data_IF_450504610236
#
_entry.id   IF_450504610236
#
_cell.length_a   1.000
_cell.length_b   1.000
_cell.length_c   1.000
_cell.angle_alpha   90.00
_cell.angle_beta   90.00
_cell.angle_gamma   90.00
#
_symmetry.space_group_name_H-M   'P 1'
#
loop_
_entity.id
_entity.type
_entity.pdbx_description
1 polymer ?
#
# COMPACT_ATOMS: atom_id res chain seq x y z
N UNK A 1 21.65 -5.69 -10.29
CA UNK A 1 20.68 -5.99 -9.17
C UNK A 1 19.50 -5.91 -9.66
N UNK A 2 18.68 -7.16 -9.39
CA UNK A 2 17.74 -7.10 -9.95
C UNK A 2 16.68 -6.02 -9.98
N UNK A 3 15.77 -5.76 -10.49
CA UNK A 3 14.64 -4.87 -10.56
C UNK A 3 12.92 -5.31 -9.16
N UNK A 4 13.39 -4.69 -8.24
CA UNK A 4 12.30 -4.97 -7.28
C UNK A 4 10.80 -4.52 -8.15
N UNK A 5 9.94 -5.20 -8.61
CA UNK A 5 8.26 -4.94 -9.03
C UNK A 5 7.88 -5.42 -8.14
N UNK A 6 5.89 -4.90 -8.07
CA UNK A 6 5.07 -4.92 -7.40
C UNK A 6 4.38 -5.45 -8.05
N UNK A 7 3.55 -6.39 -8.50
CA UNK A 7 2.57 -6.65 -9.30
C UNK A 7 1.07 -7.04 -9.00
N UNK A 8 0.31 -6.35 -10.17
CA UNK A 8 -1.32 -6.64 -9.10
C UNK A 8 -1.34 -8.10 -10.30
N UNK A 9 -1.65 -9.43 -9.50
CA UNK A 9 -1.88 -10.60 -10.17
C UNK A 9 -3.47 -10.88 -10.82
N UNK A 10 -4.21 -10.26 -10.08
CA UNK A 10 -5.85 -10.02 -9.73
C UNK A 10 -6.32 -9.37 -8.97
N UNK A 11 -8.15 -9.21 -10.05
CA UNK A 11 -8.49 -8.03 -8.98
C UNK A 11 -10.07 -8.88 -8.94
N UNK A 12 -11.30 -9.12 -7.90
CA UNK A 12 -12.07 -9.68 -7.68
C UNK A 12 -13.52 -8.81 -7.06
N UNK A 13 -14.11 -8.02 -8.06
CA UNK A 13 -14.92 -7.13 -7.38
C UNK A 13 -16.16 -8.04 -6.29
N UNK A 14 -16.22 -7.99 -5.24
CA UNK A 14 -16.82 -8.55 -4.38
C UNK A 14 -18.16 -7.60 -4.38
N UNK A 15 -19.31 -7.51 -4.61
CA UNK A 15 -20.45 -6.74 -5.02
C UNK A 15 -21.46 -6.29 -3.73
N UNK A 16 -21.64 -7.81 -3.13
CA UNK A 16 -22.10 -7.72 -1.87
C UNK A 16 -21.72 -7.85 -0.38
N UNK A 17 -22.44 -8.45 0.28
CA UNK A 17 -22.28 -9.25 1.89
C UNK A 17 -21.06 -9.94 1.06
N UNK A 18 -19.53 -9.95 1.70
CA UNK A 18 -18.24 -11.46 1.71
C UNK A 18 -17.82 -11.35 2.59
N UNK A 19 -16.80 -12.01 2.88
CA UNK A 19 -16.02 -12.92 4.08
C UNK A 19 -15.62 -11.39 5.01
N UNK A 20 -15.22 -10.47 4.26
CA UNK A 20 -14.51 -9.27 4.79
C UNK A 20 -15.51 -8.46 5.09
N UNK A 21 -16.19 -8.00 4.46
CA UNK A 21 -17.49 -7.45 5.07
C UNK A 21 -19.08 -7.09 4.67
N UNK A 22 -20.11 -6.31 5.08
CA UNK A 22 -20.87 -5.84 4.24
C UNK A 22 -20.88 -5.31 3.22
N UNK A 23 -20.06 -4.48 2.99
CA UNK A 23 -19.95 -3.66 1.88
C UNK A 23 -19.10 -4.01 0.75
N UNK A 24 -19.48 -3.54 -0.47
CA UNK A 24 -18.39 -3.96 -2.01
C UNK A 24 -17.02 -3.45 -1.75
N UNK A 25 -16.09 -4.58 -2.15
CA UNK A 25 -14.61 -4.64 -1.85
C UNK A 25 -13.80 -4.97 -3.33
N UNK A 26 -12.29 -4.27 -3.52
CA UNK A 26 -11.99 -4.68 -4.63
C UNK A 26 -11.28 -5.76 -3.28
N UNK A 27 -10.44 -7.04 -4.02
CA UNK A 27 -9.88 -8.25 -3.30
C UNK A 27 -8.80 -8.04 -4.70
N UNK A 28 -7.41 -7.26 -3.89
CA UNK A 28 -6.27 -7.45 -4.97
C UNK A 28 -5.38 -8.94 -4.67
N UNK A 29 -4.96 -9.39 -5.59
CA UNK A 29 -4.02 -9.65 -4.74
C UNK A 29 -2.24 -9.75 -5.45
N UNK A 30 -1.55 -8.86 -4.56
CA UNK A 30 -0.33 -8.23 -5.03
C UNK A 30 0.78 -9.26 -4.48
N UNK A 31 1.39 -9.67 -5.64
CA UNK A 31 2.82 -9.79 -5.54
C UNK A 31 3.83 -9.06 -5.40
N UNK A 32 4.12 -8.76 -3.99
CA UNK A 32 5.35 -7.95 -3.89
C UNK A 32 7.09 -8.53 -4.18
N UNK A 33 7.26 -9.60 -4.82
CA UNK A 33 8.48 -9.95 -5.38
C UNK A 33 9.43 -9.90 -3.86
N UNK A 34 10.86 -8.72 -4.26
CA UNK A 34 11.78 -8.82 -3.66
C UNK A 34 11.42 -8.33 -2.50
N UNK A 35 10.44 -7.50 -2.36
CA UNK A 35 10.37 -6.33 -1.39
C UNK A 35 9.25 -7.63 -0.09
N UNK A 36 9.47 -8.70 -0.26
CA UNK A 36 9.30 -9.55 0.59
C UNK A 36 10.50 -9.59 1.99
N UNK A 37 11.59 -9.35 1.08
CA UNK A 37 12.59 -9.53 2.30
C UNK A 37 12.93 -7.70 2.92
N UNK A 38 12.71 -7.15 2.80
CA UNK A 38 12.97 -5.67 2.96
C UNK A 38 11.67 -4.92 3.10
N UNK A 39 10.75 -5.21 4.57
CA UNK A 39 10.06 -4.46 5.11
C UNK A 39 10.42 -2.60 5.23
N UNK A 40 9.19 -1.76 5.29
CA UNK A 40 9.50 -0.77 5.16
C UNK A 40 10.75 0.10 6.09
N UNK A 41 11.41 -0.88 7.16
CA UNK A 41 11.89 -0.15 7.82
C UNK A 41 13.58 -0.11 7.51
N UNK A 42 12.97 -1.58 6.56
CA UNK A 42 15.20 -1.89 5.62
C UNK A 42 14.59 -0.82 4.14
N UNK A 43 14.16 -0.11 4.26
CA UNK A 43 14.32 0.76 2.76
C UNK A 43 14.50 2.30 3.40
N UNK A 44 15.81 2.35 2.79
CA UNK A 44 16.41 3.40 3.67
C UNK A 44 15.59 4.86 3.31
N UNK A 45 15.08 5.95 4.20
CA UNK A 45 14.76 7.12 3.65
C UNK A 45 13.57 6.59 2.70
N UNK A 46 12.85 5.77 3.13
CA UNK A 46 11.79 5.30 2.41
C UNK A 46 10.28 6.21 2.48
N UNK A 47 9.97 6.29 4.47
CA UNK A 47 8.93 6.88 5.25
C UNK A 47 8.96 7.87 4.77
N UNK A 48 9.96 8.65 4.94
CA UNK A 48 10.11 10.14 4.53
C UNK A 48 9.86 10.82 3.41
N UNK A 49 10.12 9.93 2.28
CA UNK A 49 10.13 10.49 0.82
C UNK A 49 8.59 10.01 0.67
N UNK A 50 8.27 8.73 0.89
CA UNK A 50 6.67 8.41 0.91
C UNK A 50 5.81 9.74 1.53
N UNK A 51 5.98 9.75 2.74
CA UNK A 51 5.59 10.96 3.24
C UNK A 51 5.44 12.24 2.55
N UNK A 52 6.81 12.77 2.11
CA UNK A 52 6.44 13.74 1.38
C UNK A 52 5.85 13.40 -0.35
N UNK A 53 5.44 12.99 -0.32
CA UNK A 53 4.17 12.37 -2.00
C UNK A 53 3.14 12.50 -1.28
N UNK A 54 3.09 11.80 -0.50
CA UNK A 54 1.63 11.79 0.45
C UNK A 54 1.52 12.38 1.82
N UNK A 55 1.56 13.27 1.58
CA UNK A 55 1.40 14.35 3.16
C UNK A 55 0.66 14.00 4.30
N UNK A 56 -0.88 13.87 3.65
CA UNK A 56 -1.89 13.34 4.31
C UNK A 56 -2.27 12.07 5.11
N UNK A 57 -0.71 11.02 4.54
CA UNK A 57 -0.77 9.81 5.31
C UNK A 57 -0.73 9.95 6.84
N UNK A 58 -0.23 10.95 7.33
CA UNK A 58 -0.02 11.45 8.54
C UNK A 58 -1.61 11.10 9.27
N UNK A 59 -2.41 11.17 8.92
CA UNK A 59 -3.71 11.23 9.56
C UNK A 59 -4.48 9.68 9.63
N UNK A 60 -3.53 8.62 8.99
CA UNK A 60 -3.71 7.49 9.13
C UNK A 60 -3.77 6.87 10.43
N UNK A 61 -4.50 6.25 11.06
CA UNK A 61 -4.40 6.04 12.28
C UNK A 61 -3.35 4.43 12.63
N UNK A 62 -4.13 3.45 12.02
CA UNK A 62 -3.60 2.12 11.84
C UNK A 62 -4.14 0.91 13.25
N UNK A 63 -3.19 0.61 13.59
CA UNK A 63 -3.60 0.04 14.77
C UNK A 63 -3.48 0.53 15.76
N UNK A 64 -2.66 2.01 15.93
CA UNK A 64 -2.46 2.24 17.74
C UNK A 64 -3.50 3.83 17.60
N UNK A 65 -4.64 3.65 16.57
CA UNK A 65 -5.55 4.24 17.03
C UNK A 65 -5.60 6.12 16.82
N UNK A 66 -4.36 6.35 17.03
CA UNK A 66 -3.93 8.00 16.88
C UNK A 66 -3.16 8.37 15.61
N UNK A 67 -3.50 9.66 15.30
CA UNK A 67 -2.71 10.16 14.28
C UNK A 67 -1.44 9.90 14.10
N UNK A 68 -1.13 9.88 13.07
CA UNK A 68 0.46 9.11 12.58
C UNK A 68 0.71 7.89 13.13
N UNK A 69 -0.08 6.67 13.11
CA UNK A 69 -0.06 5.52 13.57
C UNK A 69 0.04 5.05 12.23
N UNK A 70 -0.17 4.86 11.38
CA UNK A 70 0.29 4.44 9.87
C UNK A 70 1.61 4.78 9.44
N UNK A 71 2.63 5.66 9.98
CA UNK A 71 3.78 6.53 10.21
C UNK A 71 4.50 6.06 10.58
N UNK A 72 4.31 5.39 12.12
CA UNK A 72 5.14 5.12 13.38
C UNK A 72 4.91 3.51 12.61
N UNK A 73 3.40 3.23 12.13
CA UNK A 73 3.94 1.21 11.53
C UNK A 73 4.98 1.11 10.42
N UNK A 74 5.26 2.07 9.95
CA UNK A 74 6.37 2.33 8.90
C UNK A 74 7.98 1.98 9.40
N UNK A 75 8.01 3.32 10.29
CA UNK A 75 9.27 2.82 10.90
C UNK A 75 9.68 1.80 12.04
N UNK A 76 8.42 1.11 12.52
CA UNK A 76 8.92 -0.63 12.94
C UNK A 76 8.72 -0.87 12.11
N UNK A 77 8.66 -1.13 10.79
CA UNK A 77 8.43 -2.16 9.94
C UNK A 77 7.35 -2.75 9.81
N UNK A 78 7.07 -2.34 8.58
CA UNK A 78 5.96 -3.37 7.94
C UNK A 78 5.97 -3.42 6.56
N UNK A 79 5.62 -4.62 6.07
CA UNK A 79 5.42 -5.07 4.51
C UNK A 79 4.62 -4.03 3.22
N UNK A 80 5.37 -4.16 1.80
CA UNK A 80 4.73 -3.04 0.81
C UNK A 80 3.36 -3.48 1.12
N UNK A 81 3.40 -5.10 0.99
CA UNK A 81 1.41 -5.00 0.86
C UNK A 81 0.26 -4.02 1.45
N UNK A 82 0.74 -3.84 3.54
CA UNK A 82 0.27 -2.66 3.52
C UNK A 82 0.02 -1.66 3.47
N UNK A 83 1.57 -1.04 3.15
CA UNK A 83 1.58 -0.11 3.04
C UNK A 83 0.85 0.75 1.64
N UNK A 84 0.74 -0.81 0.81
CA UNK A 84 -0.51 -0.40 -0.22
C UNK A 84 -1.51 -0.17 -0.20
N UNK A 85 -1.95 -0.44 0.75
CA UNK A 85 -3.39 -0.76 1.71
C UNK A 85 -3.65 0.72 1.83
N UNK A 86 -3.18 1.14 2.68
CA UNK A 86 -3.07 2.43 3.13
C UNK A 86 -2.41 4.03 1.95
N UNK A 87 -1.80 3.22 1.39
CA UNK A 87 -1.77 4.36 -0.10
C UNK A 87 -2.63 4.78 -0.62
N UNK A 88 -3.68 3.32 -0.94
CA UNK A 88 -4.97 3.25 -2.04
C UNK A 88 -5.82 3.90 -1.82
N UNK A 89 -6.11 3.35 -0.54
CA UNK A 89 -7.19 4.34 0.61
C UNK A 89 -6.85 5.66 0.66
N UNK A 90 -5.79 6.43 0.93
CA UNK A 90 -5.63 7.71 0.85
C UNK A 90 -5.80 8.41 -0.55
N UNK A 91 -5.08 7.54 -1.75
CA UNK A 91 -5.87 8.30 -2.65
C UNK A 91 -7.13 8.57 -3.04
N UNK A 92 -7.82 7.00 -2.69
CA UNK A 92 -9.35 7.27 -2.53
C UNK A 92 -9.78 8.44 -2.01
N UNK A 93 -9.29 8.75 -0.51
CA UNK A 93 -10.00 9.83 0.07
C UNK A 93 -9.55 11.41 -0.67
N UNK A 94 -8.25 11.20 -1.10
CA UNK A 94 -8.16 12.55 -2.19
C UNK A 94 -8.96 13.13 -3.46
N UNK A 95 -9.55 11.71 -4.36
CA UNK A 95 -10.52 11.61 -4.72
C UNK A 95 -11.44 12.07 -4.50
N UNK A 96 -12.36 12.31 -3.24
CA UNK A 96 -13.53 12.86 -3.07
C UNK A 96 -14.21 11.46 -2.24
N UNK A 97 -14.15 10.32 -2.08
CA UNK A 97 -14.69 9.39 -1.95
C UNK A 97 -14.48 8.96 -0.46
N UNK A 98 -15.89 8.93 0.50
CA UNK A 98 -15.49 8.68 1.90
C UNK A 98 -14.43 7.39 2.54
N UNK A 99 -13.87 7.55 3.74
CA UNK A 99 -12.93 6.92 4.74
C UNK A 99 -13.77 5.48 3.96
N UNK A 100 -12.75 4.77 3.80
CA UNK A 100 -12.75 3.19 3.51
C UNK A 100 -12.28 2.05 4.65
N UNK A 101 -12.72 1.14 4.11
CA UNK A 101 -12.68 -0.38 4.96
C UNK A 101 -11.08 -0.91 3.78
N UNK A 102 -10.24 -1.33 4.53
CA UNK A 102 -9.27 -1.92 3.97
C UNK A 102 -8.50 -2.63 5.32
N UNK A 103 -8.04 -4.07 4.59
CA UNK A 103 -7.49 -5.00 5.05
C UNK A 103 -5.97 -5.96 4.38
N UNK A 104 -5.69 -6.60 5.15
CA UNK A 104 -4.19 -6.96 4.03
C UNK A 104 -4.23 -8.23 4.83
N UNK A 105 -4.06 -9.62 4.20
CA UNK A 105 -3.51 -11.04 5.08
C UNK A 105 -2.40 -11.30 3.77
N UNK A 106 -1.91 -12.08 4.63
CA UNK A 106 -0.71 -12.98 3.76
C UNK A 106 -1.71 -14.08 3.15
N UNK A 107 -0.67 -14.82 1.88
CA UNK A 107 -1.38 -15.69 1.16
C UNK A 107 -0.15 -16.94 1.69
N UNK A 108 -0.83 -18.31 1.54
CA UNK A 108 0.09 -19.23 1.49
C UNK A 108 1.24 -18.96 0.27
N UNK A 109 1.56 -18.43 -0.36
CA UNK A 109 2.54 -17.93 -1.36
C UNK A 109 3.23 -16.87 -0.90
N UNK A 110 4.75 -17.07 -0.56
CA UNK A 110 5.50 -16.25 0.34
C UNK A 110 5.61 -14.85 -1.22
N UNK A 111 4.90 -14.05 -0.13
CA UNK A 111 5.46 -12.65 -1.19
C UNK A 111 4.26 -11.83 -1.99
N UNK A 112 3.46 -13.01 -2.16
CA UNK A 112 1.97 -12.75 -2.64
C UNK A 112 0.56 -12.42 -1.22
N UNK A 113 0.12 -11.48 -1.53
CA UNK A 113 -0.83 -10.33 -0.30
C UNK A 113 -1.78 -10.51 -0.51
N UNK A 114 -3.19 -10.27 0.14
CA UNK A 114 -4.55 -10.32 -0.48
C UNK A 114 -4.94 -8.90 0.39
N UNK A 115 -5.43 -7.85 -0.20
CA UNK A 115 -5.91 -6.82 -0.29
C UNK A 115 -7.27 -6.57 -0.19
N UNK A 116 -8.04 -6.32 0.70
CA UNK A 116 -9.61 -5.46 0.06
C UNK A 116 -9.60 -4.46 0.60
N UNK A 117 -10.23 -3.90 -0.57
CA UNK A 117 -10.40 -2.25 0.15
C UNK A 117 -11.40 -2.18 -0.49
N UNK A 118 -12.30 -1.19 0.17
CA UNK A 118 -13.98 -0.45 0.20
C UNK A 118 -13.71 -0.20 -1.46
N UNK A 119 -15.02 -0.85 -2.44
CA UNK A 119 -15.42 -0.25 -3.82
C UNK A 119 -16.19 0.76 -3.87
N UNK A 120 -15.97 1.75 -4.15
CA UNK A 120 -17.15 2.52 -4.54
C UNK A 120 -17.25 2.80 -5.99
N UNK A 121 -16.07 2.52 -6.92
CA UNK A 121 -16.51 2.67 -8.56
C UNK A 121 -14.75 1.74 -8.73
N UNK A 122 -15.31 0.98 -9.53
CA UNK A 122 -14.64 -0.09 -9.79
C UNK A 122 -13.31 0.51 -10.68
N UNK A 123 -13.12 1.16 -11.70
CA UNK A 123 -12.31 2.15 -12.38
C UNK A 123 -11.41 3.45 -11.22
N UNK A 124 -12.07 3.73 -10.14
CA UNK A 124 -11.38 4.56 -9.36
C UNK A 124 -10.71 3.61 -8.49
N UNK A 125 -10.79 2.66 -7.69
CA UNK A 125 -10.03 1.55 -7.10
C UNK A 125 -9.41 1.18 -8.04
N UNK A 126 -9.09 1.08 -9.13
CA UNK A 126 -8.29 0.11 -9.74
C UNK A 126 -6.62 1.28 -10.16
N UNK A 127 -7.24 2.49 -10.28
CA UNK A 127 -6.26 3.88 -10.96
C UNK A 127 -5.47 3.89 -8.75
N UNK A 128 -6.49 3.54 -7.98
CA UNK A 128 -5.87 3.92 -6.86
C UNK A 128 -5.06 2.92 -6.31
N UNK A 129 -4.99 1.61 -6.86
CA UNK A 129 -4.32 0.56 -6.81
C UNK A 129 -2.79 0.99 -7.39
N UNK A 130 -2.69 1.01 -8.82
CA UNK A 130 -2.31 1.10 -9.28
C UNK A 130 -1.15 2.29 -9.56
N UNK A 131 -1.46 3.80 -8.87
CA UNK A 131 -0.97 5.07 -8.70
C UNK A 131 -0.38 4.76 -7.81
N UNK A 132 -0.99 3.42 -6.53
CA UNK A 132 -0.60 3.65 -5.42
C UNK A 132 0.74 3.10 -5.27
N UNK A 133 1.06 2.04 -5.99
CA UNK A 133 2.00 1.40 -6.55
C UNK A 133 3.20 1.98 -7.20
N UNK A 134 3.14 2.74 -8.00
CA UNK A 134 3.62 4.30 -8.76
C UNK A 134 4.57 4.87 -7.76
N UNK A 135 3.61 5.36 -6.35
CA UNK A 135 3.66 6.01 -5.66
C UNK A 135 5.57 5.56 -4.99
N UNK A 136 5.12 3.97 -4.58
CA UNK A 136 5.91 3.49 -3.66
C UNK A 136 7.14 3.15 -4.27
N UNK A 137 7.26 2.75 -5.36
CA UNK A 137 8.16 2.24 -6.21
C UNK A 137 8.82 3.97 -6.34
N UNK A 138 8.23 4.99 -6.68
CA UNK A 138 9.57 6.27 -6.88
C UNK A 138 9.75 6.58 -5.51
N UNK A 139 9.36 6.79 -4.17
CA UNK A 139 9.71 6.75 -2.92
C UNK A 139 11.01 5.31 -2.97
N UNK A 140 10.97 4.51 -3.61
CA UNK A 140 11.90 3.31 -3.04
C UNK A 140 13.37 3.63 -4.31
N UNK A 141 12.89 4.07 -5.49
CA UNK A 141 14.09 4.39 -6.26
C UNK A 141 15.14 5.69 -6.03
N UNK A 142 14.03 6.32 -5.54
CA UNK A 142 14.78 7.37 -5.01
C UNK A 142 15.80 7.70 -4.01
N UNK A 143 15.71 6.52 -3.05
CA UNK A 143 16.13 5.81 -2.29
C UNK A 143 17.65 5.88 -2.73
N UNK A 144 17.53 4.26 -3.87
CA UNK A 144 18.30 3.71 -4.44
C UNK A 144 19.11 4.96 -5.28
N UNK A 145 19.00 5.86 -5.70
CA UNK A 145 19.64 6.66 -6.75
C UNK A 145 20.18 7.21 -5.59
N UNK A 146 19.81 7.95 -4.65
CA UNK A 146 20.84 8.51 -3.29
C UNK A 146 22.10 7.68 -3.51
N UNK A 147 21.64 6.54 -2.99
CA UNK A 147 22.67 5.61 -2.34
C UNK A 147 23.66 5.48 -3.34
N UNK A 148 23.76 5.30 -4.80
CA UNK A 148 24.43 4.94 -6.06
C UNK A 148 25.36 6.64 -5.84
N UNK A 149 24.44 7.58 -5.87
CA UNK A 149 24.90 8.71 -6.16
C UNK A 149 25.91 9.28 -4.88
N UNK A 150 26.11 9.06 -3.47
CA UNK A 150 26.66 9.11 -2.89
C UNK A 150 27.67 8.60 -3.17
N UNK A 151 28.16 7.34 -3.53
CA UNK A 151 29.36 6.29 -3.57
C UNK A 151 30.12 7.41 -4.58
#
# INVERSE_FOLDING_TARGET
MKKKDIIIRDIIALRGPNIWTYRPVFEAWIDIGEFEDYPSNKLPGFTERLTALLPSLVEHRCNYGERGGFLRRLDEGTWIGHTLEHVALELMTLAGLPGGFGRTRETTERGVYKLAIRNWQDDITRIALEQGIALILAAVENGFLEEVLVV
#
